data_IF_084977364950
#
_entry.id   IF_084977364950
#
_cell.length_a   1.000
_cell.length_b   1.000
_cell.length_c   1.000
_cell.angle_alpha   90.00
_cell.angle_beta   90.00
_cell.angle_gamma   90.00
#
_symmetry.space_group_name_H-M   'P 1'
#
loop_
_entity.id
_entity.type
_entity.pdbx_description
1 polymer ?
#
# COMPACT_ATOMS: atom_id res chain seq x y z
N UNK A 1 -0.13 18.81 -8.52
CA UNK A 1 -0.20 17.70 -7.95
C UNK A 1 0.40 16.55 -8.31
N UNK A 2 1.40 15.67 -8.13
CA UNK A 2 1.49 14.50 -8.42
C UNK A 2 1.08 13.42 -8.79
N UNK A 3 0.83 12.78 -9.61
CA UNK A 3 -0.23 11.37 -9.82
C UNK A 3 0.98 10.27 -8.80
N UNK A 4 0.10 9.65 -8.28
CA UNK A 4 0.60 8.56 -6.89
C UNK A 4 -0.06 7.49 -7.33
N UNK A 5 0.62 6.50 -7.53
CA UNK A 5 0.44 4.52 -7.27
C UNK A 5 0.54 4.04 -6.03
N UNK A 6 -0.18 3.61 -5.66
CA UNK A 6 -0.41 2.40 -4.34
C UNK A 6 -0.41 1.44 -4.47
N UNK A 7 0.48 0.56 -3.81
CA UNK A 7 0.84 -0.46 -4.05
C UNK A 7 0.88 -1.26 -2.84
N UNK A 8 -0.34 -2.33 -2.37
CA UNK A 8 0.34 -3.52 -1.65
C UNK A 8 1.19 -4.84 -1.62
N UNK A 9 2.03 -5.14 -1.52
CA UNK A 9 3.35 -5.93 -1.72
C UNK A 9 3.37 -6.83 -0.56
N UNK A 10 3.91 -8.25 -0.46
CA UNK A 10 4.84 -9.43 -0.24
C UNK A 10 5.59 -8.42 1.62
N UNK A 11 5.54 -9.14 2.33
CA UNK A 11 6.01 -8.42 3.14
C UNK A 11 7.82 -9.25 3.37
N UNK A 12 8.17 -9.75 2.17
CA UNK A 12 8.96 -10.53 1.68
C UNK A 12 10.30 -9.74 1.16
N UNK A 13 11.68 -10.10 1.07
CA UNK A 13 12.32 -8.93 0.36
C UNK A 13 12.39 -9.00 -0.84
N UNK A 14 11.29 -9.88 -1.66
CA UNK A 14 11.46 -9.33 -3.43
C UNK A 14 9.76 -8.51 -3.34
N UNK A 15 9.19 -8.50 -2.25
CA UNK A 15 8.30 -6.89 -2.40
C UNK A 15 7.36 -7.46 -3.64
N UNK A 16 6.72 -9.00 -3.43
CA UNK A 16 6.23 -9.05 -4.88
C UNK A 16 4.07 -8.31 -5.30
N UNK A 17 4.25 -7.46 -6.07
CA UNK A 17 2.90 -6.64 -5.85
C UNK A 17 1.78 -8.04 -5.88
N UNK A 18 0.72 -7.45 -4.80
CA UNK A 18 -0.35 -7.87 -4.56
C UNK A 18 -1.52 -7.64 -5.27
N UNK A 19 -1.81 -5.83 -5.17
CA UNK A 19 -2.40 -4.96 -6.02
C UNK A 19 -2.27 -3.44 -6.10
N UNK A 20 -2.33 -2.93 -6.98
CA UNK A 20 -2.11 -1.77 -7.24
C UNK A 20 -2.99 -1.06 -7.76
N UNK A 21 -3.17 0.41 -7.45
CA UNK A 21 -4.24 1.23 -7.57
C UNK A 21 -3.71 2.91 -7.75
N UNK A 22 -4.49 3.53 -8.29
CA UNK A 22 -4.25 4.49 -8.68
C UNK A 22 -4.95 6.15 -7.00
N UNK A 23 -5.70 5.39 -6.43
CA UNK A 23 -5.89 6.09 -4.92
C UNK A 23 -6.17 5.12 -4.03
N UNK A 24 -5.56 5.49 -2.53
CA UNK A 24 -5.82 4.98 -1.08
C UNK A 24 -7.01 4.31 -0.86
N UNK A 25 -8.29 4.76 -1.40
CA UNK A 25 -9.39 4.47 -2.04
C UNK A 25 -10.15 3.39 -2.22
N UNK A 26 -9.29 2.93 -3.77
CA UNK A 26 -9.43 1.59 -4.29
C UNK A 26 -8.61 1.26 -3.86
N UNK A 27 -7.20 1.22 -3.56
CA UNK A 27 -6.43 0.26 -2.88
C UNK A 27 -6.97 -0.15 -1.44
N UNK A 28 -7.76 0.07 -0.45
CA UNK A 28 -8.39 0.19 1.01
C UNK A 28 -9.44 -0.90 0.31
N UNK A 29 -10.58 -0.60 -0.27
CA UNK A 29 -11.22 -1.59 -1.06
C UNK A 29 -11.36 -2.93 -1.44
N UNK A 30 -10.22 -2.69 -1.51
CA UNK A 30 -9.53 -4.08 -2.65
C UNK A 30 -9.17 -5.01 -1.45
N UNK A 31 -8.27 -4.58 -0.29
CA UNK A 31 -7.88 -5.09 0.97
C UNK A 31 -9.03 -5.38 2.19
N UNK A 32 -10.00 -4.79 1.72
CA UNK A 32 -10.92 -4.32 2.80
C UNK A 32 -10.94 -3.71 4.18
N UNK A 33 -9.82 -3.03 4.07
CA UNK A 33 -9.54 -2.27 5.37
C UNK A 33 -10.15 -0.87 4.92
N UNK A 34 -10.03 0.12 6.05
CA UNK A 34 -9.72 1.17 6.42
C UNK A 34 -9.06 2.36 5.46
N UNK A 35 -9.52 3.18 4.76
CA UNK A 35 -8.10 3.93 4.05
C UNK A 35 -6.93 4.70 4.98
N UNK A 36 -7.93 4.99 6.53
CA UNK A 36 -6.68 5.17 7.28
C UNK A 36 -5.43 4.12 7.49
N UNK A 37 -5.75 2.90 7.69
CA UNK A 37 -4.68 2.05 7.96
C UNK A 37 -3.62 2.04 6.47
N UNK A 38 -4.25 2.30 5.71
CA UNK A 38 -3.20 2.39 4.44
C UNK A 38 -2.66 3.95 4.43
N UNK A 39 -2.93 4.86 4.99
CA UNK A 39 -1.99 5.84 5.49
C UNK A 39 -1.23 6.00 6.40
N UNK A 40 -1.38 4.74 7.70
CA UNK A 40 -0.54 4.69 8.76
C UNK A 40 0.26 3.77 8.38
N UNK A 41 -0.11 2.48 7.68
CA UNK A 41 1.28 1.76 7.03
C UNK A 41 2.12 2.74 6.33
N UNK A 42 1.78 3.41 5.37
CA UNK A 42 2.72 4.64 5.05
C UNK A 42 3.47 5.37 5.81
N UNK A 43 2.86 6.63 6.25
CA UNK A 43 3.27 7.35 7.32
C UNK A 43 4.40 6.86 8.13
N UNK A 44 4.39 5.13 8.90
CA UNK A 44 4.54 4.99 10.10
C UNK A 44 6.03 3.74 9.59
N UNK A 45 5.91 3.68 8.26
CA UNK A 45 6.95 2.64 7.17
C UNK A 45 6.85 1.48 7.90
N UNK A 46 5.35 0.79 8.10
CA UNK A 46 4.78 -0.71 8.62
C UNK A 46 5.63 -1.49 7.59
N UNK A 47 6.72 -2.74 8.29
CA UNK A 47 6.93 -3.38 7.13
C UNK A 47 5.69 -4.87 6.64
N UNK A 48 4.60 -4.64 7.12
CA UNK A 48 3.77 -5.64 6.70
C UNK A 48 3.71 -7.08 7.69
N UNK A 49 4.83 -7.58 8.24
CA UNK A 49 5.06 -8.65 8.48
C UNK A 49 3.98 -9.52 9.45
N UNK A 50 3.14 -9.04 10.14
CA UNK A 50 2.42 -9.31 10.60
C UNK A 50 1.15 -9.16 9.95
N UNK A 51 0.79 -7.95 9.04
CA UNK A 51 -0.49 -8.01 8.52
C UNK A 51 -0.16 -9.03 6.84
N UNK A 52 0.66 -10.17 7.18
CA UNK A 52 0.55 -10.62 5.45
C UNK A 52 0.87 -9.22 4.69
N UNK A 53 1.27 -8.06 4.31
CA UNK A 53 0.94 -7.08 3.27
C UNK A 53 1.99 -5.60 3.77
N UNK A 54 2.33 -5.43 3.00
CA UNK A 54 3.46 -4.07 3.22
C UNK A 54 2.67 -3.26 1.93
N UNK A 55 2.46 -1.77 2.47
CA UNK A 55 1.73 -0.75 1.84
C UNK A 55 2.81 0.47 1.27
N UNK A 56 2.83 0.57 0.09
CA UNK A 56 3.69 1.43 -0.33
C UNK A 56 3.04 2.77 -1.32
N UNK A 57 3.56 3.97 -1.65
CA UNK A 57 3.46 4.93 -1.75
C UNK A 57 4.55 5.49 -3.14
N UNK A 58 4.17 5.22 -4.48
CA UNK A 58 5.04 5.60 -5.62
C UNK A 58 4.48 6.82 -6.30
N UNK A 59 5.46 7.73 -6.40
CA UNK A 59 5.23 8.85 -7.26
C UNK A 59 5.49 8.11 -8.56
N UNK A 60 4.00 8.86 -9.38
CA UNK A 60 3.95 8.25 -10.97
C UNK A 60 4.51 9.27 -11.57
N UNK A 61 5.91 9.44 -12.51
CA UNK A 61 6.66 10.05 -12.98
C UNK A 61 5.94 10.90 -14.63
#
# INVERSE_FOLDING_TARGET
MGKYLYMAVTPDSFESPIFIENSVSDLSSRLGVAPSTVYNSINLGRSGKISGRKIIKIKNL
#
